data_IF_348603989141
#
_entry.id   IF_348603989141
#
_cell.length_a   1.000
_cell.length_b   1.000
_cell.length_c   1.000
_cell.angle_alpha   90.00
_cell.angle_beta   90.00
_cell.angle_gamma   90.00
#
_symmetry.space_group_name_H-M   'P 1'
#
loop_
_entity.id
_entity.type
_entity.pdbx_description
1 polymer ?
#
# COMPACT_ATOMS: atom_id res chain seq x y z
N UNK A 1 -25.16 7.79 34.59
CA UNK A 1 -23.82 6.73 34.54
C UNK A 1 -23.82 4.85 34.56
N UNK A 2 -24.51 4.69 33.73
CA UNK A 2 -25.17 3.41 33.28
C UNK A 2 -24.60 2.79 31.50
N UNK A 3 -24.34 3.75 30.48
CA UNK A 3 -24.37 3.41 29.33
C UNK A 3 -22.94 3.22 28.90
N UNK A 4 -22.12 3.77 29.33
CA UNK A 4 -20.34 3.15 29.53
C UNK A 4 -20.47 1.80 29.54
N UNK A 5 -20.93 1.10 30.18
CA UNK A 5 -20.50 -0.57 30.68
C UNK A 5 -21.56 -1.16 29.88
N UNK A 6 -22.56 -1.11 28.89
CA UNK A 6 -23.06 -1.53 27.85
C UNK A 6 -22.11 -1.77 26.43
N UNK A 7 -21.34 -0.99 25.97
CA UNK A 7 -20.55 -0.52 25.15
C UNK A 7 -18.94 -1.79 24.91
N UNK A 8 -18.74 -1.78 26.51
CA UNK A 8 -17.73 -2.44 27.05
C UNK A 8 -17.93 -3.82 27.05
N UNK A 9 -19.14 -4.04 27.26
CA UNK A 9 -19.65 -5.94 26.97
C UNK A 9 -20.09 -6.48 25.34
N UNK A 10 -19.81 -5.35 24.57
CA UNK A 10 -20.31 -5.62 22.95
C UNK A 10 -18.56 -5.78 22.17
N UNK A 11 -17.94 -5.69 22.82
CA UNK A 11 -16.69 -6.12 22.39
C UNK A 11 -16.03 -7.26 22.81
N UNK A 12 -16.74 -8.50 23.64
CA UNK A 12 -15.68 -9.37 24.22
C UNK A 12 -16.42 -10.71 23.32
N UNK A 13 -17.30 -10.80 22.29
CA UNK A 13 -18.28 -12.10 21.86
C UNK A 13 -16.86 -12.22 20.58
N UNK A 14 -16.02 -12.04 20.28
CA UNK A 14 -14.96 -12.74 19.13
C UNK A 14 -13.51 -12.75 19.50
N UNK A 15 -13.85 -14.24 20.30
CA UNK A 15 -12.52 -15.05 20.69
C UNK A 15 -13.33 -16.31 19.84
N UNK A 16 -12.45 -16.68 18.90
CA UNK A 16 -12.52 -17.73 18.14
C UNK A 16 -12.17 -18.44 19.57
N UNK A 17 -13.55 -19.90 19.92
CA UNK A 17 -13.55 -20.63 20.93
C UNK A 17 -12.34 -22.00 20.51
N UNK A 18 -10.64 -21.79 20.58
CA UNK A 18 -9.86 -22.86 20.34
C UNK A 18 -10.47 -24.43 21.27
N UNK A 19 -11.03 -25.20 21.05
CA UNK A 19 -11.58 -26.18 21.51
C UNK A 19 -10.43 -26.87 21.85
N UNK A 20 -9.87 -27.30 23.06
CA UNK A 20 -9.00 -28.46 23.44
C UNK A 20 -9.69 -29.46 23.63
N UNK A 21 -9.76 -30.32 22.32
CA UNK A 21 -10.14 -31.41 22.57
C UNK A 21 -8.98 -32.98 22.70
N UNK A 22 -8.93 -33.27 24.37
CA UNK A 22 -8.47 -34.30 24.48
C UNK A 22 -7.26 -34.51 24.17
N UNK A 23 -6.15 -34.27 25.13
CA UNK A 23 -4.58 -34.90 25.68
C UNK A 23 -4.80 -36.38 25.62
N UNK A 24 -4.81 -37.33 24.47
CA UNK A 24 -4.48 -38.85 24.59
C UNK A 24 -3.11 -39.36 23.91
N UNK A 25 -2.47 -39.49 25.11
CA UNK A 25 -1.49 -40.76 24.41
C UNK A 25 -0.77 -40.05 23.46
N UNK A 26 0.57 -39.94 24.09
CA UNK A 26 2.11 -39.35 23.00
C UNK A 26 2.74 -40.85 22.75
N UNK A 27 2.10 -41.23 21.41
CA UNK A 27 2.91 -41.88 20.71
C UNK A 27 4.09 -41.32 19.47
N UNK A 28 5.15 -41.98 19.49
CA UNK A 28 6.33 -41.10 19.04
C UNK A 28 5.99 -40.59 17.30
N UNK A 29 5.77 -39.43 16.85
CA UNK A 29 5.29 -39.64 15.61
C UNK A 29 6.39 -40.45 14.33
N UNK A 30 6.32 -40.81 13.59
CA UNK A 30 6.96 -41.54 12.81
C UNK A 30 7.87 -40.20 11.98
N UNK A 31 8.68 -40.81 11.37
CA UNK A 31 9.91 -38.90 10.93
C UNK A 31 9.32 -38.90 9.43
N UNK A 32 8.52 -37.50 9.93
CA UNK A 32 7.79 -36.92 8.72
C UNK A 32 8.65 -36.48 7.85
N UNK A 33 9.02 -37.15 6.76
CA UNK A 33 9.58 -36.98 5.50
C UNK A 33 9.19 -35.66 5.36
N UNK A 34 9.40 -34.49 5.53
CA UNK A 34 8.75 -32.83 5.08
C UNK A 34 8.72 -33.07 3.29
N UNK A 35 8.49 -33.45 2.64
CA UNK A 35 8.22 -33.49 1.31
C UNK A 35 7.83 -32.03 1.24
N UNK A 36 9.26 -31.57 0.58
CA UNK A 36 9.81 -30.37 -0.50
C UNK A 36 8.54 -30.13 -1.25
N UNK A 37 7.79 -29.14 -1.08
CA UNK A 37 6.56 -28.67 -1.77
C UNK A 37 7.08 -28.78 -3.23
N UNK A 38 6.53 -29.15 -4.33
CA UNK A 38 6.68 -29.41 -5.53
C UNK A 38 7.01 -27.85 -6.36
N UNK A 39 8.01 -27.72 -6.92
CA UNK A 39 8.14 -26.05 -6.81
C UNK A 39 7.87 -25.82 -8.30
N UNK A 40 6.68 -24.89 -8.46
CA UNK A 40 6.17 -24.28 -9.61
C UNK A 40 6.94 -24.74 -10.85
N UNK A 41 6.77 -25.03 -11.46
CA UNK A 41 7.30 -24.76 -13.02
C UNK A 41 7.85 -23.71 -13.65
N UNK A 42 7.16 -22.67 -12.98
CA UNK A 42 7.69 -21.24 -13.31
C UNK A 42 8.52 -20.66 -12.38
N UNK A 43 8.90 -21.25 -11.19
CA UNK A 43 10.05 -20.93 -10.02
C UNK A 43 11.20 -22.26 -10.07
N UNK A 44 11.17 -22.90 -10.88
CA UNK A 44 11.79 -24.50 -11.23
C UNK A 44 13.32 -24.18 -11.18
N UNK A 45 13.67 -22.75 -11.98
CA UNK A 45 15.21 -22.68 -12.54
C UNK A 45 15.45 -21.50 -12.98
N UNK A 46 16.28 -20.28 -13.06
CA UNK A 46 16.11 -19.41 -12.95
C UNK A 46 16.08 -19.03 -14.66
N UNK A 47 16.09 -19.51 -15.52
CA UNK A 47 15.77 -19.26 -16.94
C UNK A 47 14.11 -19.22 -16.84
N UNK A 48 13.01 -20.25 -16.43
CA UNK A 48 12.15 -20.23 -15.81
C UNK A 48 11.45 -18.90 -15.21
N UNK A 49 12.15 -18.32 -14.09
CA UNK A 49 11.73 -17.03 -13.14
C UNK A 49 12.12 -16.00 -13.96
N UNK A 50 12.78 -15.79 -14.81
CA UNK A 50 13.19 -14.92 -15.50
C UNK A 50 12.14 -14.65 -16.90
N UNK A 51 11.82 -15.74 -17.58
CA UNK A 51 10.64 -16.03 -18.09
C UNK A 51 9.33 -15.86 -18.07
N UNK A 52 9.33 -16.03 -17.05
CA UNK A 52 7.64 -15.49 -16.19
C UNK A 52 7.48 -14.06 -15.47
N UNK A 53 9.02 -13.76 -15.35
CA UNK A 53 8.90 -11.94 -14.64
C UNK A 53 8.76 -10.99 -16.13
N UNK A 54 9.32 -11.62 -16.92
CA UNK A 54 9.56 -10.51 -18.37
C UNK A 54 8.23 -10.92 -18.96
N UNK A 55 7.76 -11.86 -19.45
CA UNK A 55 6.11 -12.13 -19.99
C UNK A 55 5.38 -11.67 -18.93
N UNK A 56 5.09 -11.97 -18.30
CA UNK A 56 3.82 -11.15 -16.92
C UNK A 56 4.07 -9.55 -17.12
N UNK A 57 5.61 -8.57 -16.79
CA UNK A 57 5.37 -7.31 -17.04
C UNK A 57 4.69 -6.97 -18.26
N UNK A 58 5.31 -7.50 -19.46
CA UNK A 58 5.00 -7.34 -21.19
C UNK A 58 3.67 -7.48 -20.91
N UNK A 59 2.81 -8.19 -20.61
CA UNK A 59 1.33 -8.41 -20.84
C UNK A 59 0.75 -7.17 -19.56
N UNK A 60 1.27 -7.03 -18.68
CA UNK A 60 0.99 -5.85 -17.94
C UNK A 60 1.04 -4.09 -18.53
N UNK A 61 2.33 -4.09 -19.45
CA UNK A 61 2.38 -3.06 -20.29
C UNK A 61 1.25 -3.33 -21.36
N UNK A 62 0.65 -3.84 -21.52
CA UNK A 62 -0.20 -4.47 -22.62
C UNK A 62 -1.54 -4.28 -22.25
N UNK A 63 -1.54 -3.60 -20.80
CA UNK A 63 -2.91 -3.37 -19.88
C UNK A 63 -3.62 -4.69 -19.59
N UNK A 64 -3.09 -5.93 -19.36
CA UNK A 64 -3.56 -7.05 -18.51
C UNK A 64 -2.50 -6.73 -17.13
N UNK A 65 -3.46 -5.89 -16.29
CA UNK A 65 -2.93 -5.26 -14.94
C UNK A 65 -3.11 -6.35 -13.82
N UNK A 66 -3.88 -7.65 -14.06
CA UNK A 66 -3.83 -8.92 -13.41
C UNK A 66 -2.43 -9.45 -13.14
N UNK A 67 -1.94 -9.35 -14.37
CA UNK A 67 -0.73 -10.32 -14.67
C UNK A 67 0.92 -9.93 -13.59
N UNK A 68 0.66 -8.44 -12.83
CA UNK A 68 1.44 -8.52 -11.97
C UNK A 68 1.24 -9.52 -10.81
N UNK A 69 0.95 -10.05 -10.45
CA UNK A 69 0.98 -10.69 -9.59
C UNK A 69 2.05 -12.05 -10.16
N UNK A 70 1.62 -12.55 -11.05
CA UNK A 70 3.05 -13.28 -11.70
C UNK A 70 4.39 -13.03 -11.33
N UNK A 71 4.30 -11.47 -11.92
CA UNK A 71 5.36 -10.68 -12.01
C UNK A 71 6.53 -10.61 -10.47
N UNK A 72 5.54 -10.73 -9.00
CA UNK A 72 5.81 -10.29 -7.99
C UNK A 72 6.39 -11.69 -7.57
N UNK A 73 5.48 -12.82 -7.44
CA UNK A 73 6.06 -13.88 -7.62
C UNK A 73 7.15 -14.44 -7.43
N UNK A 74 8.43 -14.29 -8.42
CA UNK A 74 9.42 -13.93 -8.95
C UNK A 74 10.07 -13.00 -8.25
N UNK A 75 9.92 -12.49 -7.55
CA UNK A 75 10.50 -11.75 -6.03
C UNK A 75 10.59 -12.21 -4.70
N UNK A 76 12.31 -12.25 -4.19
CA UNK A 76 12.28 -12.66 -2.90
C UNK A 76 11.59 -11.38 -2.04
N UNK A 77 10.81 -11.77 -1.81
CA UNK A 77 9.93 -10.44 -0.97
C UNK A 77 9.62 -10.69 0.73
N UNK A 78 10.47 -11.80 1.02
CA UNK A 78 10.41 -12.50 2.54
C UNK A 78 10.94 -11.37 3.85
N UNK A 79 11.42 -10.54 3.53
CA UNK A 79 12.01 -9.19 4.27
C UNK A 79 10.95 -8.24 4.40
N UNK A 80 10.00 -7.90 3.55
CA UNK A 80 9.13 -7.31 3.03
C UNK A 80 7.95 -7.57 4.33
N UNK A 81 7.25 -6.80 5.51
CA UNK A 81 6.17 -7.14 5.89
C UNK A 81 5.40 -7.09 4.70
N UNK A 82 4.25 -8.00 5.16
CA UNK A 82 3.33 -8.67 4.66
C UNK A 82 1.78 -7.18 4.65
N UNK A 83 1.84 -6.39 5.83
CA UNK A 83 1.54 -5.40 5.51
C UNK A 83 1.33 -4.06 4.33
N UNK A 84 2.60 -4.68 3.68
CA UNK A 84 2.80 -3.72 2.38
C UNK A 84 3.91 -4.49 1.46
N UNK A 85 3.52 -5.89 1.33
CA UNK A 85 4.04 -6.71 0.62
C UNK A 85 3.66 -6.68 -0.57
N UNK A 86 2.35 -6.42 -1.40
CA UNK A 86 2.00 -6.64 -2.21
C UNK A 86 2.15 -4.84 -2.66
N UNK A 87 1.59 -3.66 -2.06
CA UNK A 87 2.03 -2.56 -2.86
C UNK A 87 3.63 -2.52 -3.51
N UNK A 88 4.59 -2.97 -2.03
CA UNK A 88 6.09 -2.77 -2.56
C UNK A 88 6.53 -3.67 -3.76
N UNK A 89 5.53 -4.95 -3.74
CA UNK A 89 6.12 -5.77 -4.57
C UNK A 89 5.49 -5.68 -6.39
N UNK A 90 5.00 -4.90 -6.30
CA UNK A 90 4.28 -3.96 -7.72
C UNK A 90 5.40 -2.66 -7.80
N UNK A 91 5.68 -1.93 -7.21
CA UNK A 91 6.57 -1.18 -7.19
C UNK A 91 8.28 -1.59 -7.91
N UNK A 92 8.72 -2.75 -7.03
CA UNK A 92 10.06 -3.53 -7.44
C UNK A 92 9.38 -4.00 -8.67
N UNK A 93 8.58 -5.06 -8.78
CA UNK A 93 8.85 -5.26 -10.12
C UNK A 93 8.48 -4.19 -11.44
N UNK A 94 7.98 -3.07 -11.18
CA UNK A 94 7.78 -2.20 -12.13
C UNK A 94 9.61 -1.00 -12.60
N UNK A 95 10.03 -1.33 -11.20
CA UNK A 95 11.61 -1.08 -11.02
C UNK A 95 12.39 -2.20 -11.78
N UNK A 96 12.57 -3.43 -11.91
CA UNK A 96 12.82 -4.34 -12.03
C UNK A 96 12.98 -4.47 -13.77
N UNK A 97 11.61 -4.37 -14.12
CA UNK A 97 11.35 -4.17 -15.71
C UNK A 97 12.65 -3.20 -15.99
N UNK A 98 11.85 -1.98 -15.58
CA UNK A 98 12.85 -0.95 -16.05
C UNK A 98 14.53 -0.71 -16.60
N UNK A 99 14.71 -1.74 -14.84
CA UNK A 99 16.23 -1.89 -15.20
C UNK A 99 16.67 -3.01 -15.97
N UNK A 100 15.67 -4.04 -16.36
CA UNK A 100 16.36 -5.00 -17.82
C UNK A 100 16.13 -4.21 -18.60
N UNK A 101 14.52 -3.46 -19.56
CA UNK A 101 14.83 -2.99 -20.61
C UNK A 101 15.67 -1.83 -20.55
N UNK A 102 16.14 -1.00 -19.77
CA UNK A 102 17.33 -0.19 -20.14
C UNK A 102 18.68 -0.98 -19.99
N UNK A 103 19.24 -1.86 -19.65
CA UNK A 103 20.31 -2.69 -19.45
C UNK A 103 20.70 -3.44 -20.72
N UNK A 104 19.72 -4.61 -21.31
CA UNK A 104 19.99 -5.17 -22.20
C UNK A 104 18.95 -6.05 -22.18
N UNK A 105 19.11 -6.53 -23.36
CA UNK A 105 17.74 -7.61 -24.23
C UNK A 105 17.81 -8.90 -23.53
N UNK A 106 16.92 -9.40 -22.86
CA UNK A 106 16.68 -10.87 -22.30
C UNK A 106 16.87 -11.54 -23.55
N UNK A 107 17.87 -12.91 -23.50
CA UNK A 107 17.87 -13.85 -23.91
C UNK A 107 17.67 -15.39 -23.82
N UNK A 108 16.73 -15.85 -23.69
CA UNK A 108 16.27 -16.62 -22.37
C UNK A 108 17.39 -18.19 -22.88
N UNK A 109 17.35 -18.36 -23.95
CA UNK A 109 18.10 -19.27 -24.43
C UNK A 109 20.26 -19.49 -23.59
N UNK A 110 20.29 -18.43 -23.41
CA UNK A 110 21.48 -17.95 -22.80
C UNK A 110 21.43 -18.32 -21.50
N UNK A 111 20.24 -18.20 -20.58
CA UNK A 111 20.07 -18.63 -19.59
C UNK A 111 20.74 -19.81 -18.65
N UNK A 112 21.43 -20.29 -18.02
CA UNK A 112 21.59 -21.55 -18.08
C UNK A 112 20.29 -22.15 -17.06
N UNK A 113 19.84 -23.61 -16.96
CA UNK A 113 18.99 -23.85 -16.12
C UNK A 113 19.48 -24.66 -15.05
N UNK A 114 20.65 -24.94 -14.78
CA UNK A 114 21.48 -25.36 -13.46
C UNK A 114 22.63 -24.82 -13.19
N UNK A 115 22.63 -23.57 -12.77
CA UNK A 115 23.85 -23.37 -12.49
C UNK A 115 24.53 -23.78 -11.36
N UNK A 116 25.77 -23.74 -11.59
CA UNK A 116 26.90 -24.66 -10.25
C UNK A 116 26.74 -24.01 -8.98
N UNK A 117 26.67 -22.68 -9.03
CA UNK A 117 26.72 -22.03 -7.43
C UNK A 117 25.26 -21.08 -7.00
N UNK A 118 24.03 -22.02 -7.23
CA UNK A 118 23.16 -22.05 -7.48
C UNK A 118 22.50 -20.75 -7.38
N UNK A 119 23.08 -19.95 -8.39
CA UNK A 119 23.24 -18.33 -8.69
C UNK A 119 23.08 -17.91 -10.41
N UNK A 120 22.35 -17.25 -10.71
CA UNK A 120 22.22 -16.53 -11.71
C UNK A 120 22.53 -15.27 -11.91
N UNK A 121 23.26 -14.59 -12.38
CA UNK A 121 23.69 -13.04 -12.40
C UNK A 121 23.24 -12.34 -13.87
N UNK A 122 22.14 -11.57 -14.01
CA UNK A 122 21.51 -11.11 -15.15
C UNK A 122 22.68 -9.84 -15.56
N UNK A 123 23.13 -9.18 -14.52
CA UNK A 123 24.07 -7.71 -14.97
C UNK A 123 24.92 -7.52 -13.93
N UNK A 124 25.90 -7.07 -14.15
CA UNK A 124 26.74 -6.30 -13.29
C UNK A 124 27.00 -4.95 -13.30
N UNK A 125 26.70 -3.78 -12.49
CA UNK A 125 26.97 -2.34 -12.55
C UNK A 125 27.59 -2.08 -11.45
N UNK A 126 27.54 -0.26 -11.84
CA UNK A 126 28.78 -0.04 -11.10
C UNK A 126 27.82 -0.16 -9.06
N UNK A 127 26.83 0.08 -9.07
CA UNK A 127 26.01 0.22 -8.25
C UNK A 127 25.53 -0.90 -7.17
N UNK A 128 25.59 -1.57 -8.04
CA UNK A 128 25.25 -3.40 -7.78
C UNK A 128 25.09 -4.52 -8.84
N UNK A 129 24.30 -5.03 -8.61
CA UNK A 129 23.69 -6.36 -9.66
C UNK A 129 22.43 -6.86 -9.46
N UNK A 130 22.05 -7.50 -10.17
CA UNK A 130 20.76 -8.16 -10.77
C UNK A 130 20.92 -9.95 -11.37
N UNK A 131 20.76 -10.49 -9.78
CA UNK A 131 20.49 -12.09 -10.01
C UNK A 131 19.33 -12.69 -9.22
N UNK A 132 18.94 -14.06 -9.79
CA UNK A 132 18.34 -14.96 -9.69
C UNK A 132 19.03 -15.85 -8.58
N UNK A 133 18.30 -16.45 -7.54
CA UNK A 133 19.09 -17.47 -6.45
C UNK A 133 18.18 -18.24 -6.02
N UNK A 134 18.21 -19.34 -6.06
CA UNK A 134 17.86 -20.67 -5.27
C UNK A 134 17.78 -20.61 -3.67
N UNK A 135 16.10 -20.23 -3.75
CA UNK A 135 16.04 -20.53 -2.07
C UNK A 135 16.03 -22.02 -1.64
N UNK A 136 15.90 -21.65 -0.23
CA UNK A 136 15.38 -22.59 0.70
C UNK A 136 14.56 -23.23 0.41
N UNK A 137 13.68 -23.65 -0.41
CA UNK A 137 12.47 -24.26 -0.81
C UNK A 137 12.22 -24.30 -2.22
N UNK A 138 13.62 -24.38 -2.50
CA UNK A 138 13.84 -25.06 -3.76
C UNK A 138 13.15 -23.98 -5.28
N UNK A 139 12.85 -22.52 -4.81
CA UNK A 139 12.54 -21.73 -6.06
C UNK A 139 13.60 -20.66 -6.34
N UNK A 140 13.17 -20.87 -7.64
CA UNK A 140 14.43 -19.45 -7.66
C UNK A 140 13.58 -18.02 -7.90
N UNK A 141 14.16 -17.26 -7.02
CA UNK A 141 13.62 -15.70 -6.86
C UNK A 141 14.80 -14.37 -7.39
N UNK A 142 14.37 -13.25 -8.05
CA UNK A 142 15.16 -12.43 -7.61
C UNK A 142 15.44 -12.08 -6.03
N UNK A 143 17.11 -12.14 -6.19
CA UNK A 143 17.33 -11.93 -4.48
C UNK A 143 17.34 -10.72 -4.20
N UNK A 144 17.35 -10.81 -2.84
CA UNK A 144 17.30 -9.79 -1.73
C UNK A 144 17.98 -8.82 -2.26
N UNK A 145 18.78 -8.64 -2.63
CA UNK A 145 20.05 -7.76 -3.07
C UNK A 145 19.92 -7.25 -4.02
N UNK A 146 19.08 -7.58 -5.19
CA UNK A 146 18.67 -7.13 -6.13
C UNK A 146 17.71 -6.64 -5.94
N UNK A 147 16.39 -6.53 -5.21
CA UNK A 147 15.71 -5.88 -4.85
C UNK A 147 16.19 -4.52 -4.09
N UNK A 148 17.19 -4.62 -3.13
CA UNK A 148 17.67 -3.34 -2.82
C UNK A 148 18.14 -2.36 -3.16
N UNK A 149 19.16 -3.05 -4.37
CA UNK A 149 20.23 -2.38 -5.09
C UNK A 149 19.15 -1.61 -6.05
N UNK A 150 18.16 -1.97 -6.48
CA UNK A 150 17.42 -1.82 -7.88
C UNK A 150 17.50 0.04 -7.97
N UNK A 151 16.84 0.64 -6.99
CA UNK A 151 16.99 2.26 -7.42
C UNK A 151 17.71 2.89 -7.64
N UNK A 152 18.87 2.30 -7.02
CA UNK A 152 20.39 2.72 -7.76
C UNK A 152 21.11 2.69 -8.71
N UNK A 153 21.03 1.00 -9.44
CA UNK A 153 20.94 0.66 -10.75
C UNK A 153 20.38 1.66 -11.57
N UNK A 154 18.98 1.71 -11.30
CA UNK A 154 18.26 2.18 -12.04
C UNK A 154 18.88 3.55 -12.37
N UNK A 155 18.91 4.59 -11.47
CA UNK A 155 19.34 6.04 -11.66
C UNK A 155 20.69 6.11 -12.58
N UNK A 156 21.52 4.91 -12.10
CA UNK A 156 22.93 4.78 -12.69
C UNK A 156 22.37 4.70 -14.43
N UNK A 157 21.32 3.57 -14.61
CA UNK A 157 20.93 3.37 -16.12
C UNK A 157 20.49 4.46 -16.85
N UNK A 158 20.06 5.68 -15.77
CA UNK A 158 19.16 7.08 -16.52
C UNK A 158 20.15 8.23 -16.77
N UNK A 159 21.24 8.08 -15.97
CA UNK A 159 22.54 8.99 -16.13
C UNK A 159 23.46 8.43 -17.28
N UNK A 160 24.00 7.23 -17.44
CA UNK A 160 24.73 6.06 -18.25
C UNK A 160 23.87 5.54 -18.61
N UNK A 161 22.73 6.10 -20.10
CA UNK A 161 22.45 4.63 -20.68
C UNK A 161 22.67 3.85 -21.25
N UNK A 162 22.60 2.32 -21.06
CA UNK A 162 23.28 1.15 -21.54
C UNK A 162 23.17 1.23 -22.84
N UNK A 163 24.43 0.54 -23.26
CA UNK A 163 24.86 0.49 -24.93
C UNK A 163 24.10 -0.25 -25.73
N UNK A 164 23.21 -1.44 -24.91
CA UNK A 164 22.38 -2.50 -25.47
C UNK A 164 20.76 -2.57 -24.79
N UNK A 165 20.64 -1.10 -24.33
CA UNK A 165 19.07 -0.76 -23.94
C UNK A 165 17.88 -0.31 -24.95
N UNK A 166 16.92 -0.72 -24.41
CA UNK A 166 15.91 -0.21 -25.00
C UNK A 166 15.72 1.23 -24.96
N UNK A 167 15.56 1.55 -26.71
CA UNK A 167 15.66 3.61 -26.90
C UNK A 167 14.28 4.37 -26.46
N UNK A 168 13.12 3.27 -26.26
CA UNK A 168 11.74 3.99 -25.38
C UNK A 168 11.37 2.76 -24.75
N UNK A 169 11.85 2.52 -23.31
CA UNK A 169 11.31 1.66 -22.09
C UNK A 169 9.64 1.79 -22.43
N UNK A 170 9.04 0.69 -22.90
CA UNK A 170 7.89 0.56 -22.17
C UNK A 170 7.38 1.41 -20.70
N UNK A 171 7.82 1.23 -19.80
CA UNK A 171 7.40 1.25 -18.78
C UNK A 171 7.66 2.60 -18.58
N UNK A 172 6.92 3.88 -17.74
CA UNK A 172 7.14 4.70 -17.24
C UNK A 172 7.66 4.85 -16.15
N UNK A 173 9.25 5.51 -15.74
CA UNK A 173 9.60 5.18 -14.44
C UNK A 173 8.40 5.54 -12.99
N UNK A 174 8.65 4.94 -11.98
CA UNK A 174 8.35 5.11 -10.90
C UNK A 174 8.27 6.84 -10.60
N UNK A 175 7.31 7.22 -9.88
CA UNK A 175 7.53 8.87 -9.31
C UNK A 175 8.39 9.08 -8.38
N UNK A 176 8.86 8.46 -7.81
CA UNK A 176 10.02 8.86 -6.64
C UNK A 176 11.29 8.48 -7.24
N UNK A 177 11.28 7.88 -8.54
CA UNK A 177 12.54 7.70 -9.00
C UNK A 177 13.05 8.84 -9.77
N UNK A 178 11.88 9.36 -10.43
CA UNK A 178 11.66 10.29 -11.35
C UNK A 178 12.48 11.89 -10.64
N UNK A 179 11.75 11.95 -9.43
CA UNK A 179 12.21 12.99 -8.17
C UNK A 179 13.22 12.65 -8.05
N UNK A 180 13.58 11.48 -7.11
CA UNK A 180 14.91 11.36 -6.57
C UNK A 180 16.36 11.74 -7.70
N UNK A 181 16.15 11.50 -8.77
CA UNK A 181 17.06 11.54 -10.03
C UNK A 181 17.04 13.01 -9.93
N UNK A 182 15.97 14.15 -10.08
CA UNK A 182 16.98 15.49 -10.35
C UNK A 182 16.77 16.00 -8.95
N UNK A 183 16.71 15.18 -8.12
CA UNK A 183 17.38 16.14 -6.65
C UNK A 183 19.13 15.70 -6.40
N UNK A 184 19.73 16.96 -5.77
CA UNK A 184 21.13 17.40 -5.87
C UNK A 184 21.46 16.15 -4.35
N UNK A 185 22.94 15.70 -4.29
CA UNK A 185 23.26 14.52 -3.47
C UNK A 185 22.90 14.85 -1.85
N UNK A 186 23.00 16.19 -1.56
CA UNK A 186 22.96 16.91 -0.37
C UNK A 186 21.55 16.13 0.12
N UNK A 187 20.48 16.14 -0.59
CA UNK A 187 19.27 15.99 -0.21
C UNK A 187 19.00 13.97 -0.18
N UNK A 188 20.05 13.46 -0.91
CA UNK A 188 19.76 11.92 -0.38
C UNK A 188 20.56 11.69 0.18
N UNK A 189 21.30 12.13 0.85
CA UNK A 189 21.54 11.85 2.42
C UNK A 189 20.86 11.54 3.30
N UNK A 190 20.76 10.70 4.34
CA UNK A 190 20.10 10.46 5.32
C UNK A 190 20.64 9.04 6.25
N UNK A 191 19.66 8.92 7.81
CA UNK A 191 20.36 7.88 8.55
C UNK A 191 19.00 6.98 8.09
N UNK A 192 17.78 7.59 8.29
CA UNK A 192 16.64 6.61 8.77
C UNK A 192 15.36 6.83 6.73
N UNK A 193 15.51 8.21 7.01
CA UNK A 193 15.24 8.69 5.77
C UNK A 193 15.74 9.59 5.01
N UNK A 194 15.78 10.07 3.64
CA UNK A 194 16.23 10.55 2.82
C UNK A 194 15.72 11.99 3.23
N UNK A 195 16.71 13.23 3.37
CA UNK A 195 15.99 14.72 3.53
C UNK A 195 14.45 14.94 2.86
N UNK A 196 14.78 14.80 1.68
CA UNK A 196 14.03 15.19 1.02
C UNK A 196 12.69 14.38 0.91
N UNK A 197 12.46 12.91 1.85
CA UNK A 197 11.57 12.11 1.82
C UNK A 197 11.15 12.38 3.55
N UNK A 198 11.71 13.46 4.26
CA UNK A 198 11.57 13.81 5.16
C UNK A 198 10.52 15.01 5.00
N UNK A 199 10.68 16.07 4.13
CA UNK A 199 10.14 17.30 3.23
C UNK A 199 9.10 16.68 3.13
N UNK A 200 9.10 15.36 2.04
CA UNK A 200 7.51 15.29 1.49
C UNK A 200 6.84 14.88 2.17
N UNK A 201 7.39 13.95 3.51
CA UNK A 201 6.12 13.66 4.11
C UNK A 201 5.74 15.05 5.02
N UNK A 202 6.34 15.67 5.45
CA UNK A 202 5.86 16.95 6.06
C UNK A 202 4.87 17.87 4.64
N UNK A 203 5.53 17.62 3.89
CA UNK A 203 4.44 18.51 2.59
C UNK A 203 3.22 17.70 2.51
N UNK A 204 3.33 16.14 2.59
CA UNK A 204 2.11 15.81 2.68
C UNK A 204 0.74 16.06 3.99
N UNK A 205 1.38 16.13 5.11
CA UNK A 205 0.99 16.55 6.27
C UNK A 205 0.13 17.43 6.48
N UNK A 206 1.23 18.75 5.72
CA UNK A 206 0.82 19.67 5.39
C UNK A 206 -0.52 19.90 4.70
N UNK A 207 -0.56 19.37 3.42
CA UNK A 207 -1.64 19.18 2.90
C UNK A 207 -2.22 18.79 2.68
N UNK A 208 -2.49 17.55 3.32
CA UNK A 208 -3.59 16.74 4.15
C UNK A 208 -5.25 17.35 5.24
N UNK A 209 -3.96 18.38 5.77
CA UNK A 209 -4.52 19.74 6.89
C UNK A 209 -5.52 20.55 6.10
N UNK A 210 -4.99 20.75 4.67
CA UNK A 210 -5.19 21.93 4.29
C UNK A 210 -5.97 21.50 3.38
N UNK A 211 -6.29 20.14 2.96
CA UNK A 211 -7.67 19.44 2.17
C UNK A 211 -8.94 19.45 3.36
N UNK A 212 -8.72 19.11 4.39
CA UNK A 212 -9.61 18.99 5.38
C UNK A 212 -10.26 20.51 5.44
N UNK A 213 -9.53 21.61 5.82
CA UNK A 213 -10.29 23.16 6.19
C UNK A 213 -11.09 23.03 4.80
N UNK A 214 -10.24 23.03 3.36
CA UNK A 214 -11.24 22.97 2.06
C UNK A 214 -12.18 22.09 2.01
N UNK A 215 -12.17 21.06 2.62
CA UNK A 215 -13.39 20.27 2.47
C UNK A 215 -14.89 20.76 2.91
N UNK A 216 -13.94 20.94 4.16
CA UNK A 216 -14.90 21.60 5.21
C UNK A 216 -15.67 22.86 4.80
N UNK A 217 -14.75 23.67 4.45
CA UNK A 217 -15.28 24.77 3.70
C UNK A 217 -16.20 24.93 2.47
N UNK A 218 -16.27 24.03 1.71
CA UNK A 218 -16.41 23.59 0.43
C UNK A 218 -18.11 22.97 0.75
N UNK A 219 -17.86 21.97 1.28
CA UNK A 219 -19.20 21.63 2.27
C UNK A 219 -20.19 22.80 2.74
N UNK A 220 -19.59 23.66 3.77
CA UNK A 220 -20.45 24.85 4.33
C UNK A 220 -20.79 25.87 3.38
N UNK A 221 -20.17 26.17 2.29
CA UNK A 221 -20.57 26.80 1.33
C UNK A 221 -21.68 26.25 0.24
N UNK A 222 -21.83 25.04 -0.03
CA UNK A 222 -23.07 24.25 -0.56
C UNK A 222 -23.56 24.20 -0.01
N UNK A 223 -23.79 23.38 1.43
CA UNK A 223 -24.99 23.45 2.29
C UNK A 223 -25.67 25.02 2.56
N UNK A 224 -24.63 26.23 2.97
CA UNK A 224 -25.28 27.54 2.98
C UNK A 224 -25.96 28.14 1.42
N UNK A 225 -25.25 27.73 0.49
CA UNK A 225 -25.99 27.99 -0.57
C UNK A 225 -27.32 26.95 -0.49
N UNK A 226 -27.69 26.00 -0.35
CA UNK A 226 -28.69 24.91 -0.48
C UNK A 226 -29.74 25.64 0.18
N UNK A 227 -29.23 25.73 1.61
CA UNK A 227 -29.94 27.12 2.63
C UNK A 227 -30.43 28.25 1.85
N UNK A 228 -30.05 28.55 0.83
CA UNK A 228 -30.37 29.79 1.04
C UNK A 228 -31.73 29.88 -0.03
N UNK A 229 -31.97 28.41 -0.34
CA UNK A 229 -33.06 28.17 -1.85
C UNK A 229 -34.09 27.60 -1.03
N UNK A 230 -34.14 27.20 0.47
CA UNK A 230 -35.17 26.10 1.15
C UNK A 230 -34.85 27.04 2.67
N UNK A 231 -36.26 27.62 2.77
CA UNK A 231 -36.37 28.56 4.25
C UNK A 231 -36.37 27.59 5.44
N UNK A 232 -35.68 28.33 6.42
CA UNK A 232 -35.73 27.50 7.84
C UNK A 232 -34.79 27.03 8.84
N UNK A 233 -33.61 27.32 8.33
CA UNK A 233 -32.46 27.34 9.34
C UNK A 233 -31.53 28.31 9.78
N UNK A 234 -32.00 28.31 11.12
CA UNK A 234 -31.30 29.30 12.20
C UNK A 234 -30.22 28.60 13.38
N UNK A 235 -30.24 27.52 13.08
CA UNK A 235 -29.43 26.67 14.35
C UNK A 235 -28.67 25.51 13.80
N UNK A 236 -28.45 25.06 12.81
CA UNK A 236 -27.21 24.11 12.30
C UNK A 236 -26.00 24.51 12.24
N UNK A 237 -25.42 23.75 13.05
CA UNK A 237 -23.72 24.11 13.89
C UNK A 237 -23.18 24.15 12.77
N UNK A 238 -22.04 24.49 12.38
CA UNK A 238 -20.93 24.19 11.30
C UNK A 238 -20.04 23.08 11.31
N UNK A 239 -20.58 22.36 12.83
CA UNK A 239 -19.17 21.27 13.24
C UNK A 239 -20.26 19.86 12.67
N UNK A 240 -21.24 20.12 11.77
CA UNK A 240 -21.85 18.59 10.67
C UNK A 240 -20.17 18.32 9.86
N UNK A 241 -19.81 19.32 9.60
CA UNK A 241 -18.76 18.99 8.43
C UNK A 241 -17.44 18.62 8.30
N UNK A 242 -16.90 18.68 9.33
CA UNK A 242 -15.84 18.42 10.15
C UNK A 242 -15.84 16.20 10.42
N UNK A 243 -16.24 15.77 10.29
CA UNK A 243 -15.69 14.49 9.78
C UNK A 243 -15.51 13.98 8.46
N UNK A 244 -15.95 14.50 7.24
CA UNK A 244 -15.50 14.76 5.87
C UNK A 244 -13.93 14.84 5.64
N UNK A 245 -13.59 15.62 6.31
CA UNK A 245 -12.26 16.24 5.79
C UNK A 245 -10.84 15.57 6.62
N UNK A 246 -11.08 14.92 7.95
CA UNK A 246 -10.20 13.63 8.35
C UNK A 246 -10.40 12.48 7.78
N UNK A 247 -11.61 12.07 6.79
CA UNK A 247 -11.38 11.07 5.98
C UNK A 247 -10.58 11.73 4.71
N UNK A 248 -10.47 12.86 3.90
CA UNK A 248 -10.08 13.14 2.50
C UNK A 248 -8.40 13.27 3.49
N UNK A 249 -8.21 13.59 4.35
CA UNK A 249 -7.03 13.37 5.45
C UNK A 249 -6.00 12.22 5.15
N UNK A 250 -6.79 11.33 5.69
CA UNK A 250 -6.45 9.74 5.39
C UNK A 250 -6.10 9.34 4.25
N UNK A 251 -7.08 9.89 3.30
CA UNK A 251 -6.93 9.39 1.80
C UNK A 251 -5.38 9.69 1.63
N UNK A 252 -5.24 11.29 1.71
CA UNK A 252 -4.20 12.21 1.34
C UNK A 252 -2.94 11.35 1.74
N UNK A 253 -2.82 11.00 2.77
CA UNK A 253 -2.16 10.56 3.84
C UNK A 253 -2.27 8.87 3.35
N UNK A 254 -2.90 8.47 3.03
CA UNK A 254 -2.71 6.79 2.50
C UNK A 254 -1.65 6.93 0.89
N UNK A 255 -2.34 7.87 0.32
CA UNK A 255 -1.36 8.01 -1.34
C UNK A 255 -0.55 8.64 -0.92
N UNK A 256 0.07 9.64 -0.49
CA UNK A 256 1.37 10.54 -0.35
C UNK A 256 2.06 9.68 -0.13
N UNK A 257 2.49 8.57 1.04
CA UNK A 257 3.23 7.79 1.39
C UNK A 257 3.56 6.66 0.24
N UNK A 258 2.87 6.32 -0.30
CA UNK A 258 3.10 5.32 -1.48
C UNK A 258 4.68 5.91 -2.42
N UNK A 259 3.70 7.66 -2.81
CA UNK A 259 4.44 8.28 -3.50
C UNK A 259 6.07 8.75 -3.53
N UNK A 260 6.22 8.42 -2.36
CA UNK A 260 7.64 8.68 -1.60
C UNK A 260 8.67 8.04 -1.60
N UNK A 261 8.21 7.04 -2.05
CA UNK A 261 9.76 5.46 -2.22
C UNK A 261 10.37 5.30 -0.34
N UNK A 262 9.32 5.26 0.20
CA UNK A 262 9.83 5.27 1.67
C UNK A 262 10.55 3.86 2.03
N UNK A 263 11.71 3.96 3.17
CA UNK A 263 12.10 2.78 3.33
C UNK A 263 11.05 1.60 3.80
N UNK A 264 11.25 0.11 4.01
CA UNK A 264 10.26 -0.72 4.20
C UNK A 264 10.15 -0.51 5.77
N UNK A 265 10.90 -0.20 6.52
CA UNK A 265 10.27 0.13 8.04
C UNK A 265 9.92 1.32 8.23
N UNK A 266 10.26 2.42 7.78
CA UNK A 266 9.41 3.67 7.82
C UNK A 266 7.90 3.12 7.21
N UNK A 267 7.75 3.00 6.18
CA UNK A 267 6.17 2.48 5.74
C UNK A 267 5.47 1.88 6.40
N UNK A 268 6.18 0.66 7.32
CA UNK A 268 5.45 -0.38 7.96
C UNK A 268 4.66 1.03 9.22
N UNK A 269 5.72 1.85 10.19
CA UNK A 269 5.46 2.66 11.17
C UNK A 269 4.24 3.28 11.33
N UNK A 270 4.43 3.87 9.74
CA UNK A 270 4.05 5.19 8.99
C UNK A 270 2.33 4.82 8.67
N UNK A 271 2.10 3.06 8.03
CA UNK A 271 0.99 2.55 7.60
C UNK A 271 -0.10 2.30 9.20
N UNK A 272 0.60 1.61 9.92
CA UNK A 272 0.19 1.56 10.90
C UNK A 272 -0.43 2.56 11.94
N UNK A 273 0.84 3.87 11.71
CA UNK A 273 -0.05 5.39 12.61
C UNK A 273 -1.07 5.83 11.74
N UNK A 274 -1.29 5.64 10.59
CA UNK A 274 -2.25 6.11 9.33
C UNK A 274 -3.56 5.29 10.04
N UNK A 275 -3.46 3.59 9.89
CA UNK A 275 -4.30 2.95 10.35
C UNK A 275 -5.14 3.63 11.64
N UNK A 276 -4.20 3.62 13.02
CA UNK A 276 -4.87 4.35 13.74
C UNK A 276 -5.80 4.97 14.19
N UNK A 277 -4.99 6.09 13.13
CA UNK A 277 -5.95 7.79 12.66
C UNK A 277 -6.95 7.87 12.43
N UNK A 278 -6.81 6.61 11.26
CA UNK A 278 -8.47 6.49 10.79
C UNK A 278 -9.38 5.79 11.67
N UNK A 279 -9.39 4.96 12.39
CA UNK A 279 -9.76 3.82 12.92
C UNK A 279 -10.69 5.16 14.27
N UNK A 280 -9.65 5.79 14.58
CA UNK A 280 -10.06 6.84 15.86
C UNK A 280 -11.09 7.68 15.29
N UNK A 281 -10.49 8.39 14.20
CA UNK A 281 -11.23 9.27 13.33
C UNK A 281 -12.89 8.82 12.86
N UNK A 282 -12.69 7.43 12.33
CA UNK A 282 -13.93 6.86 11.74
C UNK A 282 -14.87 6.44 12.96
N UNK A 283 -14.72 6.30 14.04
CA UNK A 283 -15.25 6.25 15.39
C UNK A 283 -16.26 7.33 15.93
N UNK A 284 -14.89 9.05 15.95
CA UNK A 284 -15.37 10.10 15.82
C UNK A 284 -16.62 10.68 15.10
N UNK A 285 -16.71 9.77 13.53
CA UNK A 285 -17.24 10.49 12.40
C UNK A 285 -18.73 9.81 12.72
N UNK A 286 -18.67 8.57 13.21
CA UNK A 286 -19.97 7.71 13.56
C UNK A 286 -20.70 8.56 14.80
N UNK A 287 -19.93 8.42 15.96
CA UNK A 287 -20.99 9.38 16.59
C UNK A 287 -21.25 10.85 16.03
N UNK A 288 -20.66 11.25 15.27
CA UNK A 288 -21.28 12.46 14.70
C UNK A 288 -22.19 12.23 13.44
N UNK A 289 -22.62 11.07 12.95
CA UNK A 289 -23.63 10.66 12.24
C UNK A 289 -24.95 10.37 12.93
N UNK A 290 -24.71 9.44 14.03
CA UNK A 290 -25.85 9.60 15.11
C UNK A 290 -26.48 10.59 15.35
N UNK A 291 -25.88 11.93 15.92
CA UNK A 291 -26.37 13.26 16.11
C UNK A 291 -27.11 13.56 15.01
N UNK A 292 -26.48 13.72 13.58
CA UNK A 292 -27.12 14.23 12.38
C UNK A 292 -28.55 13.50 12.55
N UNK A 293 -28.11 12.44 12.38
CA UNK A 293 -29.65 11.49 12.31
C UNK A 293 -30.45 11.57 13.26
N UNK A 294 -30.24 12.17 14.54
CA UNK A 294 -31.04 12.28 15.24
C UNK A 294 -31.65 13.66 15.16
N UNK A 295 -30.90 15.12 14.88
CA UNK A 295 -31.37 16.01 14.41
C UNK A 295 -32.49 15.84 13.40
N UNK A 296 -32.03 15.09 12.17
CA UNK A 296 -33.13 15.13 10.95
C UNK A 296 -34.34 14.61 11.83
N UNK A 297 -34.47 12.93 12.92
CA UNK A 297 -35.73 12.71 13.38
C UNK A 297 -36.43 13.31 13.77
N UNK A 298 -35.65 14.23 14.88
CA UNK A 298 -36.62 15.13 15.62
C UNK A 298 -37.12 16.71 14.78
N UNK A 299 -36.54 17.01 13.97
CA UNK A 299 -37.16 17.85 12.93
C UNK A 299 -38.33 17.02 11.81
N UNK A 300 -38.07 15.87 11.74
CA UNK A 300 -39.65 15.23 11.24
C UNK A 300 -40.91 14.91 12.41
N UNK A 301 -40.64 14.59 13.37
CA UNK A 301 -41.17 14.33 14.52
C UNK A 301 -42.02 16.29 14.81
N UNK A 302 -41.28 17.18 15.13
CA UNK A 302 -41.52 18.55 15.38
C UNK A 302 -42.63 18.88 14.15
N UNK A 303 -42.42 18.29 12.68
CA UNK A 303 -43.54 18.58 11.67
C UNK A 303 -44.69 17.74 12.04
N UNK A 304 -44.68 16.91 12.49
CA UNK A 304 -46.17 15.92 12.53
C UNK A 304 -47.03 16.54 14.11
N UNK A 305 -45.87 17.59 14.90
CA UNK A 305 -46.90 18.07 16.17
C UNK A 305 -48.68 18.32 15.38
N UNK A 306 -49.53 17.30 16.30
CA UNK A 306 -50.52 17.66 15.40
C UNK A 306 -51.63 18.68 15.54
N UNK A 307 -52.38 19.26 15.01
CA UNK A 307 -53.44 20.34 15.14
C UNK A 307 -54.53 19.66 15.67
N UNK A 308 -54.59 18.80 16.29
CA UNK A 308 -55.16 18.09 17.33
C UNK A 308 -55.17 18.64 18.03
N UNK A 309 -54.09 18.85 19.08
CA UNK A 309 -54.04 19.11 20.29
C UNK A 309 -54.47 20.55 20.85
N UNK A 310 -54.80 21.63 19.83
CA UNK A 310 -55.26 23.04 19.53
C UNK A 310 -57.06 23.19 19.94
N UNK A 311 -57.61 21.71 19.68
CA UNK A 311 -58.58 21.47 19.84
C UNK A 311 -59.49 21.41 21.31
N UNK A 312 -58.66 21.13 22.09
CA UNK A 312 -58.83 20.54 23.60
C UNK A 312 -58.95 22.19 24.51
N UNK A 313 -59.39 23.05 23.78
CA UNK A 313 -59.84 23.85 25.42
C UNK A 313 -61.22 23.89 25.29
#
# INVERSE_FOLDING_TARGET
MNTIWLLALSLLVTIPVVNAGDATQAEKPPVEVKLVPEVAESLSNPRQTMNTFVTAMQAVSEGKKQKIDDAISTLALDDVSELIRESRGKVIAYTLYSVIERSKKVVLSSINTAPENDRYVFGNYSQGKVEIVKQLDGRWLFSKETIHDLPVILEGLLTEPAKYGAKDPQQSLPFYIKLRSQLPEVLKGGFLLEYWQWLGVLLFIFIGSIADKFLAWLLARNVTKWKSQHFGFDSMDSTVLRPLGLMAMAIIWWFGLGLLGLPDTALVILSVAVKLLVSLSGIWSAFRLVDVLHAFLMKKARRTHNKFDDLLI
#
